data_IF_020040078523
#
_entry.id   IF_020040078523
#
_cell.length_a   1.000
_cell.length_b   1.000
_cell.length_c   1.000
_cell.angle_alpha   90.00
_cell.angle_beta   90.00
_cell.angle_gamma   90.00
#
_symmetry.space_group_name_H-M   'P 1'
#
loop_
_entity.id
_entity.type
_entity.pdbx_description
1 polymer ?
#
# COMPACT_ATOMS: atom_id res chain seq x y z
N UNK A 1 23.14 -6.27 -9.82
CA UNK A 1 23.10 -4.91 -9.34
C UNK A 1 22.75 -5.06 -7.54
N UNK A 2 22.66 -3.91 -6.77
CA UNK A 2 22.57 -3.98 -5.51
C UNK A 2 21.59 -3.02 -5.33
N UNK A 3 19.91 -3.71 -4.95
CA UNK A 3 19.10 -2.62 -4.82
C UNK A 3 18.09 -2.65 -3.07
N UNK A 4 18.50 -1.15 -3.02
CA UNK A 4 17.94 -1.04 -1.53
C UNK A 4 16.62 -1.33 -1.30
N UNK A 5 16.40 -1.71 0.08
CA UNK A 5 14.79 -1.72 0.36
C UNK A 5 14.98 -1.94 1.17
N UNK A 6 13.64 -0.78 1.87
CA UNK A 6 13.23 -0.70 3.48
C UNK A 6 11.92 -1.49 4.12
N UNK A 7 11.85 -1.99 5.27
CA UNK A 7 10.65 -2.92 5.50
C UNK A 7 10.28 -1.62 6.88
N UNK A 8 8.62 -1.38 6.57
CA UNK A 8 8.21 -1.14 7.20
C UNK A 8 6.98 -2.13 8.48
N UNK A 9 7.39 -1.70 9.80
CA UNK A 9 6.90 -3.19 10.43
C UNK A 9 5.85 -2.48 11.95
N UNK A 10 5.11 -3.39 12.69
CA UNK A 10 4.62 -3.01 13.62
C UNK A 10 5.77 -3.42 14.27
N UNK A 11 5.49 -2.58 16.01
CA UNK A 11 6.66 -3.17 17.04
C UNK A 11 6.06 -3.28 18.33
N UNK A 12 5.35 -4.51 18.01
CA UNK A 12 4.37 -5.00 19.49
C UNK A 12 5.22 -6.17 19.85
N UNK A 13 5.95 -6.74 19.14
CA UNK A 13 6.78 -8.10 19.71
C UNK A 13 8.30 -7.54 19.55
N UNK A 14 8.85 -7.97 18.69
CA UNK A 14 10.42 -7.97 18.81
C UNK A 14 11.16 -6.59 17.38
N UNK A 15 10.26 -5.96 16.72
CA UNK A 15 10.66 -5.12 15.98
C UNK A 15 10.93 -3.66 16.55
N UNK A 16 12.13 -3.57 16.53
CA UNK A 16 12.13 -1.85 16.98
C UNK A 16 12.18 -0.71 15.91
N UNK A 17 11.30 -0.65 14.84
CA UNK A 17 11.09 0.12 13.92
C UNK A 17 11.46 -0.20 12.09
N UNK A 18 12.09 0.84 11.89
CA UNK A 18 12.06 0.68 10.09
C UNK A 18 13.23 -0.09 9.78
N UNK A 19 13.39 -1.02 9.23
CA UNK A 19 14.70 -2.06 8.45
C UNK A 19 14.66 -1.54 7.28
N UNK A 20 16.40 -1.85 7.15
CA UNK A 20 16.74 -1.36 5.60
C UNK A 20 17.24 -2.79 5.30
N UNK A 21 17.08 -3.47 3.86
CA UNK A 21 17.72 -4.61 3.15
C UNK A 21 18.29 -4.11 1.92
N UNK A 22 19.25 -5.20 0.83
CA UNK A 22 19.37 -5.45 -0.09
C UNK A 22 19.19 -6.91 -0.86
N UNK A 23 18.55 -6.41 -2.08
CA UNK A 23 18.14 -7.29 -2.98
C UNK A 23 19.34 -7.01 -3.88
N UNK A 24 19.89 -8.43 -3.96
CA UNK A 24 21.52 -8.32 -5.18
C UNK A 24 20.97 -9.28 -6.21
N UNK A 25 20.65 -8.80 -7.31
CA UNK A 25 20.02 -8.63 -8.21
C UNK A 25 20.63 -10.15 -9.16
N UNK A 26 22.12 -10.18 -8.87
CA UNK A 26 23.26 -10.94 -9.48
C UNK A 26 22.92 -11.91 -8.40
N UNK A 27 23.71 -12.75 -7.21
CA UNK A 27 23.32 -13.31 -6.53
C UNK A 27 21.85 -13.84 -6.14
N UNK A 28 20.92 -13.12 -6.91
CA UNK A 28 19.62 -13.60 -6.43
C UNK A 28 18.71 -13.67 -5.28
N UNK A 29 19.46 -12.86 -4.16
CA UNK A 29 19.33 -13.00 -2.76
C UNK A 29 19.11 -11.55 -2.30
N UNK A 30 18.20 -11.37 -0.85
CA UNK A 30 17.68 -10.41 -0.39
C UNK A 30 17.96 -10.90 1.06
N UNK A 31 19.09 -9.72 1.99
CA UNK A 31 19.18 -9.47 3.15
C UNK A 31 18.33 -8.61 3.96
N UNK A 32 18.25 -8.61 5.07
CA UNK A 32 18.31 -7.59 6.49
C UNK A 32 19.32 -7.47 6.82
N UNK A 33 19.71 -6.02 6.60
CA UNK A 33 21.12 -5.24 6.88
C UNK A 33 20.86 -4.70 7.91
N UNK A 34 19.56 -4.68 8.78
CA UNK A 34 19.34 -4.30 9.97
C UNK A 34 18.61 -2.79 9.99
N UNK A 35 18.54 -2.13 11.51
CA UNK A 35 17.77 -1.27 11.80
C UNK A 35 17.92 0.39 11.04
N UNK A 36 17.12 0.73 10.44
CA UNK A 36 17.58 1.93 9.62
C UNK A 36 17.26 2.64 10.80
N UNK A 37 15.66 3.06 11.40
CA UNK A 37 15.23 3.77 12.27
C UNK A 37 14.77 3.54 13.59
N UNK A 38 14.36 3.98 14.85
CA UNK A 38 13.80 3.04 16.24
C UNK A 38 12.58 4.33 15.91
N UNK A 39 11.50 3.61 15.95
CA UNK A 39 9.99 3.92 15.75
C UNK A 39 9.08 3.37 15.77
N UNK A 40 7.92 4.21 16.62
CA UNK A 40 6.88 2.80 17.03
C UNK A 40 5.92 2.92 16.21
N UNK A 41 5.60 1.45 15.62
CA UNK A 41 4.41 1.42 14.82
C UNK A 41 4.42 1.56 13.31
N UNK A 42 5.67 1.77 12.67
CA UNK A 42 6.10 1.95 11.32
C UNK A 42 5.55 1.65 10.16
N UNK A 43 4.45 1.07 10.26
CA UNK A 43 3.75 0.43 9.27
C UNK A 43 3.37 0.29 7.64
N UNK A 44 4.04 1.66 7.31
CA UNK A 44 3.94 2.34 6.15
C UNK A 44 4.52 3.28 5.63
N UNK A 45 5.16 2.99 4.30
CA UNK A 45 6.59 3.79 4.39
C UNK A 45 6.49 4.70 3.16
N UNK A 46 6.54 5.69 2.47
CA UNK A 46 6.80 6.75 1.45
C UNK A 46 8.06 7.15 1.51
N UNK A 47 8.57 7.70 0.30
CA UNK A 47 9.97 8.25 -0.02
C UNK A 47 9.92 9.22 -0.95
N UNK A 48 10.74 9.91 -0.81
CA UNK A 48 10.60 11.71 -1.91
C UNK A 48 11.98 11.00 -2.92
N UNK A 49 11.70 12.21 -4.52
CA UNK A 49 13.03 12.01 -4.86
C UNK A 49 14.03 12.51 -4.11
N UNK A 50 14.06 12.97 -3.50
CA UNK A 50 15.17 13.94 -2.36
C UNK A 50 15.58 13.18 -1.36
N UNK A 51 15.68 11.56 -1.46
CA UNK A 51 15.90 10.72 -0.22
C UNK A 51 15.31 11.05 1.10
N UNK A 52 14.10 12.11 1.33
CA UNK A 52 13.16 11.89 2.22
C UNK A 52 12.35 10.76 2.73
N UNK A 53 12.38 10.07 3.47
CA UNK A 53 11.47 9.17 4.13
C UNK A 53 10.31 9.77 4.99
N UNK A 54 9.12 9.36 4.59
CA UNK A 54 7.92 9.51 5.76
C UNK A 54 7.00 8.30 6.09
N UNK A 55 6.93 8.27 7.35
CA UNK A 55 6.27 6.95 7.96
C UNK A 55 5.49 7.34 9.04
N UNK A 56 4.36 6.12 8.87
CA UNK A 56 2.91 6.67 9.95
C UNK A 56 4.15 6.31 11.41
N UNK A 57 4.10 6.85 12.13
CA UNK A 57 4.72 7.02 13.35
C UNK A 57 3.62 7.25 14.56
N UNK A 58 3.66 6.75 16.00
CA UNK A 58 3.21 6.69 17.16
C UNK A 58 3.70 7.05 18.43
N UNK A 59 3.87 8.70 18.93
CA UNK A 59 4.11 9.00 20.01
C UNK A 59 3.10 8.72 21.25
N UNK A 60 3.60 8.05 21.80
CA UNK A 60 2.61 7.86 23.32
C UNK A 60 1.47 7.35 23.00
N UNK A 61 0.54 8.09 23.23
CA UNK A 61 -1.34 7.73 22.91
C UNK A 61 -1.95 8.56 21.30
N UNK A 62 -0.74 9.25 20.68
CA UNK A 62 -0.78 10.43 19.92
C UNK A 62 -0.23 9.56 18.57
N UNK A 63 -1.05 9.79 17.79
CA UNK A 63 -0.77 9.04 15.96
C UNK A 63 -0.35 10.24 14.56
N UNK A 64 0.39 10.09 13.90
CA UNK A 64 0.57 10.30 12.48
C UNK A 64 1.60 10.32 11.86
N UNK A 65 2.43 11.25 11.18
CA UNK A 65 3.73 10.73 9.97
C UNK A 65 4.80 11.56 11.10
N UNK A 66 5.74 10.73 10.77
CA UNK A 66 7.37 11.37 10.97
C UNK A 66 8.05 11.55 9.58
N UNK A 67 8.39 12.43 9.68
CA UNK A 67 9.41 13.31 8.50
C UNK A 67 11.12 12.39 8.89
N UNK A 68 11.84 11.95 7.91
CA UNK A 68 13.42 11.77 8.43
C UNK A 68 14.23 11.86 6.84
N UNK A 69 15.31 12.35 7.35
CA UNK A 69 16.33 12.45 6.28
C UNK A 69 16.93 10.92 5.93
N UNK A 70 17.11 10.53 4.99
CA UNK A 70 18.27 9.25 4.93
C UNK A 70 19.32 9.30 4.72
N UNK A 71 20.53 9.31 5.28
CA UNK A 71 21.52 9.46 5.52
C UNK A 71 22.29 8.32 5.37
N UNK A 72 22.58 7.32 4.53
CA UNK A 72 23.52 6.11 4.09
C UNK A 72 22.36 5.82 4.70
N UNK A 73 22.99 4.62 5.93
CA UNK A 73 22.06 3.46 6.73
C UNK A 73 21.67 3.85 7.60
N UNK A 74 21.36 5.29 7.77
CA UNK A 74 20.50 6.07 9.34
C UNK A 74 19.94 6.74 8.42
N UNK A 75 18.31 7.30 9.51
CA UNK A 75 17.76 8.37 8.91
C UNK A 75 17.80 9.13 9.87
N UNK A 76 17.89 10.12 10.27
CA UNK A 76 17.62 11.14 11.22
C UNK A 76 16.25 11.65 11.09
N UNK A 77 15.49 12.52 12.05
CA UNK A 77 14.28 12.40 12.04
C UNK A 77 14.71 14.14 12.00
N UNK A 78 13.47 14.57 11.50
CA UNK A 78 13.29 15.85 10.80
C UNK A 78 12.09 16.76 11.31
N UNK A 79 10.84 16.20 11.89
CA UNK A 79 9.93 16.27 12.72
C UNK A 79 8.91 15.13 12.48
N UNK A 80 7.86 15.34 13.18
CA UNK A 80 6.52 14.84 13.15
C UNK A 80 5.08 15.46 13.49
N UNK A 81 4.23 15.55 12.29
CA UNK A 81 2.78 15.95 12.30
C UNK A 81 2.17 14.55 13.23
N UNK A 82 1.57 14.90 14.64
CA UNK A 82 1.02 13.91 15.65
C UNK A 82 -0.31 14.53 15.79
N UNK A 83 -1.24 13.39 16.07
CA UNK A 83 -2.34 14.30 16.41
C UNK A 83 -2.73 13.20 17.52
N UNK A 84 -3.17 13.57 18.68
CA UNK A 84 -4.51 12.47 19.43
C UNK A 84 -5.49 11.43 18.63
N UNK A 85 -5.20 10.14 19.13
CA UNK A 85 -5.76 9.25 18.36
C UNK A 85 -4.71 8.40 18.00
N UNK A 86 -5.32 7.50 17.26
CA UNK A 86 -4.58 6.05 16.55
C UNK A 86 -3.17 6.54 15.56
N UNK A 87 -2.55 5.74 14.83
CA UNK A 87 -1.89 6.22 13.90
C UNK A 87 -2.49 6.10 12.39
N UNK A 88 -2.14 6.53 11.33
CA UNK A 88 -2.47 6.17 10.07
C UNK A 88 -2.23 4.68 9.44
N UNK A 89 -2.81 4.70 8.58
CA UNK A 89 -2.58 3.13 7.54
C UNK A 89 -1.91 3.43 6.59
N UNK A 90 -1.81 4.24 5.67
CA UNK A 90 -0.95 4.29 4.26
C UNK A 90 -0.58 6.09 4.30
N UNK A 91 0.39 5.94 3.46
CA UNK A 91 1.14 7.54 3.43
C UNK A 91 1.76 7.38 1.77
N UNK A 92 1.55 8.50 1.43
CA UNK A 92 2.28 8.60 -0.39
C UNK A 92 2.62 10.02 -0.22
N UNK A 93 3.67 10.46 -1.26
CA UNK A 93 4.05 11.71 -1.16
C UNK A 93 3.65 12.16 -2.92
N UNK A 94 3.08 13.53 -3.24
CA UNK A 94 3.08 14.25 -4.24
C UNK A 94 4.35 15.36 -4.44
N UNK A 95 4.90 14.96 -5.37
CA UNK A 95 6.29 15.21 -5.51
C UNK A 95 6.10 16.67 -6.14
N UNK A 96 5.06 16.91 -6.87
CA UNK A 96 4.91 18.23 -7.83
C UNK A 96 4.16 19.91 -7.09
N UNK A 97 3.40 18.64 -6.15
CA UNK A 97 2.71 19.46 -4.83
C UNK A 97 3.68 19.89 -3.83
N UNK A 98 4.95 18.95 -3.49
CA UNK A 98 5.76 18.88 -2.42
C UNK A 98 4.21 18.96 -0.82
N UNK A 99 3.49 17.72 -1.37
CA UNK A 99 2.52 17.29 -0.05
C UNK A 99 3.31 15.52 0.01
N UNK A 100 2.87 15.53 1.22
CA UNK A 100 2.58 14.48 2.16
C UNK A 100 1.03 14.03 2.19
N UNK A 101 0.26 12.62 1.70
CA UNK A 101 -0.98 12.29 2.29
C UNK A 101 -0.43 11.27 2.71
N UNK A 102 -1.99 10.99 4.20
CA UNK A 102 -2.27 9.77 5.01
C UNK A 102 -3.51 9.19 4.65
N UNK A 103 -3.73 7.93 4.94
CA UNK A 103 -5.56 7.47 4.96
C UNK A 103 -5.20 7.22 6.75
N UNK A 104 -6.63 7.69 7.82
CA UNK A 104 -6.09 7.27 9.16
C UNK A 104 -7.39 6.01 9.02
N UNK A 105 -7.19 4.85 9.63
CA UNK A 105 -8.10 4.25 9.67
C UNK A 105 -9.22 4.02 10.58
N UNK A 106 -8.89 4.40 12.17
CA UNK A 106 -9.52 4.07 12.81
C UNK A 106 -9.96 5.45 12.83
N UNK A 107 -9.98 6.85 13.14
CA UNK A 107 -10.33 7.87 12.41
C UNK A 107 -11.29 8.52 11.25
N UNK A 108 -11.25 7.77 10.51
CA UNK A 108 -12.05 7.89 9.24
C UNK A 108 -11.70 9.34 8.26
N UNK A 109 -10.56 9.58 8.44
CA UNK A 109 -9.61 10.57 7.43
C UNK A 109 -9.08 10.79 6.47
N UNK A 110 -8.64 11.89 5.80
CA UNK A 110 -7.63 12.02 5.10
C UNK A 110 -7.07 12.95 5.27
N UNK A 111 -6.01 13.09 4.94
CA UNK A 111 -5.41 13.99 5.95
C UNK A 111 -3.96 14.41 5.00
N UNK A 112 -3.72 15.53 4.84
CA UNK A 112 -2.29 16.69 4.01
C UNK A 112 -1.90 17.59 4.59
N UNK A 113 -0.75 16.36 4.41
CA UNK A 113 0.53 17.73 5.16
C UNK A 113 1.57 18.32 3.78
N UNK A 114 2.30 19.59 4.31
CA UNK A 114 2.83 20.02 3.28
C UNK A 114 4.41 19.71 3.91
N UNK A 115 5.22 19.54 2.53
CA UNK A 115 6.82 19.39 3.01
C UNK A 115 7.36 20.42 2.67
N UNK A 116 8.21 21.10 3.90
CA UNK A 116 9.16 22.84 4.02
C UNK A 116 10.20 22.16 3.51
N UNK A 117 10.57 23.73 2.96
CA UNK A 117 11.88 23.46 2.29
C UNK A 117 12.78 22.51 2.92
N UNK A 118 12.80 22.68 4.13
CA UNK A 118 14.00 21.86 5.15
C UNK A 118 13.19 19.91 5.31
N UNK A 119 12.15 19.82 4.78
CA UNK A 119 12.01 18.65 4.58
C UNK A 119 10.62 17.91 5.97
N UNK A 120 10.72 19.00 6.77
CA UNK A 120 9.60 18.76 7.73
C UNK A 120 8.33 19.08 7.00
N UNK A 121 7.56 18.36 8.07
CA UNK A 121 5.83 18.45 7.42
C UNK A 121 5.37 19.39 8.60
N UNK A 122 4.12 19.85 7.81
CA UNK A 122 3.13 20.63 8.47
C UNK A 122 2.01 20.62 7.69
N UNK A 123 0.74 20.00 8.77
CA UNK A 123 -0.92 19.82 8.52
C UNK A 123 -1.43 20.57 7.80
N UNK A 124 -1.74 20.73 6.83
CA UNK A 124 -2.59 21.84 5.63
C UNK A 124 -3.99 21.21 5.54
N UNK A 125 -4.78 19.81 6.03
CA UNK A 125 -5.58 19.99 5.49
C UNK A 125 -6.00 18.05 6.33
N UNK A 126 -7.59 18.52 6.51
CA UNK A 126 -8.69 16.79 6.71
C UNK A 126 -9.69 16.77 6.75
N UNK A 127 -9.77 15.76 5.71
CA UNK A 127 -10.76 15.62 5.43
C UNK A 127 -11.80 14.39 6.39
N UNK A 128 -12.55 14.55 6.98
CA UNK A 128 -13.95 13.62 8.48
C UNK A 128 -14.41 12.77 7.11
N UNK A 129 -14.53 11.51 6.61
CA UNK A 129 -15.47 10.70 6.22
C UNK A 129 -16.59 9.90 7.12
N UNK A 130 -17.90 9.83 6.67
CA UNK A 130 -18.32 8.84 7.47
C UNK A 130 -18.82 7.83 6.27
N UNK A 131 -19.91 7.01 6.99
CA UNK A 131 -20.36 5.77 6.71
C UNK A 131 -20.30 4.29 7.44
N UNK A 132 -20.89 3.28 6.57
CA UNK A 132 -20.56 1.96 7.17
C UNK A 132 -20.91 1.13 6.25
N UNK A 133 -21.02 -0.08 6.87
CA UNK A 133 -21.25 -1.48 5.84
C UNK A 133 -21.68 -2.92 6.22
N UNK A 134 -21.99 -3.75 6.23
CA UNK A 134 -22.79 -4.81 6.42
C UNK A 134 -22.14 -5.78 7.06
N UNK A 135 -20.47 -6.05 7.05
CA UNK A 135 -19.40 -6.72 7.84
C UNK A 135 -19.60 -6.42 8.91
N UNK A 136 -18.93 -6.67 9.79
CA UNK A 136 -18.43 -6.77 11.44
C UNK A 136 -17.03 -5.69 11.22
N UNK A 137 -16.49 -5.62 10.34
CA UNK A 137 -15.13 -4.59 10.42
C UNK A 137 -15.48 -3.32 9.61
N UNK A 138 -17.10 -3.49 9.56
CA UNK A 138 -17.88 -1.74 8.50
C UNK A 138 -18.69 -1.22 9.59
N UNK A 139 -18.44 -0.45 10.73
CA UNK A 139 -19.31 -0.21 11.14
C UNK A 139 -19.05 1.41 11.72
N UNK A 140 -18.26 2.22 10.97
CA UNK A 140 -18.02 3.07 10.89
C UNK A 140 -17.08 3.65 9.51
N UNK A 141 -16.81 4.68 9.34
CA UNK A 141 -15.79 4.66 8.12
C UNK A 141 -13.74 4.32 8.22
N UNK A 142 -13.44 4.03 7.29
CA UNK A 142 -12.38 3.46 7.22
C UNK A 142 -11.26 3.75 6.29
N UNK A 143 -10.44 4.86 6.33
CA UNK A 143 -9.99 5.13 4.85
C UNK A 143 -8.41 4.55 5.31
N UNK A 144 -8.43 3.61 3.92
CA UNK A 144 -6.97 3.00 4.01
C UNK A 144 -6.16 2.79 2.83
N UNK A 145 -6.42 4.38 1.71
CA UNK A 145 -5.91 4.33 1.29
C UNK A 145 -5.94 5.75 0.36
N UNK A 146 -4.76 6.76 -0.02
CA UNK A 146 -4.82 8.00 -0.42
C UNK A 146 -3.65 8.27 -1.11
N UNK A 147 -3.65 8.43 -2.27
CA UNK A 147 -2.80 8.74 -3.27
C UNK A 147 -2.93 8.86 -5.01
N UNK A 148 -2.43 9.61 -5.34
CA UNK A 148 -2.51 10.23 -6.65
C UNK A 148 -3.39 9.45 -7.72
N UNK A 149 -4.25 9.99 -8.55
CA UNK A 149 -4.87 9.56 -9.75
C UNK A 149 -3.64 9.70 -10.93
N UNK A 150 -3.82 9.80 -12.00
CA UNK A 150 -3.47 9.39 -13.22
C UNK A 150 -3.15 10.96 -13.88
N UNK A 151 -4.39 11.81 -13.14
CA UNK A 151 -4.17 13.23 -13.64
C UNK A 151 -4.34 14.03 -12.42
N UNK A 152 -3.48 13.73 -11.78
CA UNK A 152 -3.27 14.34 -10.22
C UNK A 152 -4.10 14.81 -9.50
N UNK A 153 -5.02 14.17 -9.58
CA UNK A 153 -6.45 14.37 -8.29
C UNK A 153 -5.49 13.29 -7.39
N UNK A 154 -6.43 13.26 -5.92
CA UNK A 154 -6.63 12.26 -4.99
C UNK A 154 -7.87 11.22 -5.20
N UNK A 155 -7.27 9.78 -4.92
CA UNK A 155 -7.98 8.61 -4.83
C UNK A 155 -7.93 8.21 -3.56
N UNK A 156 -9.29 8.31 -2.59
CA UNK A 156 -9.16 8.52 -1.14
C UNK A 156 -10.14 6.82 -1.19
N UNK A 157 -9.70 5.52 -0.62
CA UNK A 157 -10.59 4.45 0.11
C UNK A 157 -11.06 4.60 1.17
N UNK A 158 -12.21 4.23 1.08
CA UNK A 158 -12.99 3.95 2.45
C UNK A 158 -12.92 2.16 2.46
N UNK A 159 -12.53 1.61 2.98
CA UNK A 159 -13.00 0.28 3.46
C UNK A 159 -14.33 -0.25 3.92
N UNK A 160 -14.47 0.72 5.44
CA UNK A 160 -15.69 1.14 6.30
C UNK A 160 -17.15 1.34 5.54
N UNK A 161 -17.22 1.92 4.50
CA UNK A 161 -18.20 2.54 3.85
C UNK A 161 -18.41 1.60 2.11
N UNK A 162 -17.53 1.54 2.06
CA UNK A 162 -17.80 0.25 0.74
C UNK A 162 -17.48 1.48 -0.75
N UNK A 163 -16.73 2.97 -0.17
CA UNK A 163 -16.30 3.80 -1.59
C UNK A 163 -15.18 3.53 -1.62
N UNK A 164 -15.37 4.66 -2.41
CA UNK A 164 -13.90 5.25 -3.48
C UNK A 164 -14.13 6.26 -3.69
N UNK A 165 -13.73 7.92 -3.13
CA UNK A 165 -13.74 8.89 -2.87
C UNK A 165 -12.32 9.71 -3.86
N UNK A 166 -12.64 10.58 -5.20
CA UNK A 166 -12.21 11.31 -5.76
C UNK A 166 -11.72 12.47 -5.18
N UNK A 167 -10.78 13.63 -4.67
CA UNK A 167 -10.50 14.65 -4.51
C UNK A 167 -9.75 15.46 -5.59
N UNK A 168 -10.16 16.67 -5.81
CA UNK A 168 -9.35 17.66 -6.40
C UNK A 168 -8.54 18.52 -5.45
N UNK A 169 -6.71 18.74 -5.59
CA UNK A 169 -6.04 19.07 -4.44
C UNK A 169 -5.32 20.43 -5.10
N UNK A 170 -5.49 21.25 -4.23
CA UNK A 170 -5.07 22.56 -4.45
C UNK A 170 -3.63 22.58 -4.15
N UNK A 171 -2.97 24.00 -4.86
CA UNK A 171 -1.80 23.92 -4.46
C UNK A 171 -1.01 24.17 -3.08
N UNK A 172 -2.07 24.91 -2.10
CA UNK A 172 -2.47 24.67 -0.93
C UNK A 172 -2.48 23.15 0.42
N UNK A 173 -2.67 22.51 -0.75
CA UNK A 173 -2.87 21.04 0.27
C UNK A 173 -4.54 20.89 0.50
N UNK A 174 -5.37 21.67 0.20
CA UNK A 174 -6.56 21.79 0.44
C UNK A 174 -7.41 20.38 -0.89
N UNK A 175 -8.24 19.74 -0.03
CA UNK A 175 -8.75 19.05 -0.73
C UNK A 175 -10.56 19.12 -1.05
N UNK A 176 -11.01 19.08 -2.07
CA UNK A 176 -12.18 19.27 -2.64
C UNK A 176 -13.02 17.96 -3.51
N UNK A 177 -14.11 17.20 -2.95
CA UNK A 177 -14.29 15.80 -3.39
C UNK A 177 -15.37 16.15 -4.78
N UNK A 178 -14.48 15.36 -5.88
CA UNK A 178 -14.47 15.20 -7.11
C UNK A 178 -15.85 14.70 -7.62
N UNK A 179 -15.77 13.28 -6.85
CA UNK A 179 -16.96 12.09 -7.42
C UNK A 179 -16.69 11.45 -6.01
N UNK A 180 -17.44 10.12 -6.27
CA UNK A 180 -17.31 9.11 -5.63
C UNK A 180 -18.01 7.95 -6.22
N UNK A 181 -17.47 6.50 -6.19
CA UNK A 181 -17.93 5.42 -6.47
C UNK A 181 -18.23 4.56 -5.24
N UNK A 182 -19.67 3.84 -5.13
CA UNK A 182 -19.63 2.44 -4.05
C UNK A 182 -19.92 1.64 -4.64
N UNK A 183 -18.84 0.56 -4.14
CA UNK A 183 -18.78 -0.93 -4.13
C UNK A 183 -19.81 -1.27 -3.83
N UNK A 184 -20.06 -2.76 -4.17
CA UNK A 184 -21.25 -4.18 -3.88
C UNK A 184 -20.95 -3.68 -1.90
N UNK A 185 -22.01 -4.10 -1.65
CA UNK A 185 -21.88 -3.81 -0.05
C UNK A 185 -21.27 -5.03 0.48
N UNK A 186 -20.34 -5.37 1.28
CA UNK A 186 -19.03 -6.04 1.96
C UNK A 186 -18.28 -6.38 0.97
N UNK A 187 -18.32 -5.50 -0.19
CA UNK A 187 -16.61 -5.70 -0.75
C UNK A 187 -15.36 -5.09 0.38
N UNK A 188 -15.78 -4.58 0.86
CA UNK A 188 -14.20 -3.57 1.77
C UNK A 188 -13.16 -3.36 1.12
N UNK A 189 -13.53 -2.03 0.27
CA UNK A 189 -11.95 -1.95 -0.38
C UNK A 189 -11.16 -1.21 0.25
N UNK A 190 -9.72 -1.95 -0.31
CA UNK A 190 -8.61 -1.44 0.49
C UNK A 190 -7.52 -0.33 -0.15
N UNK A 191 -7.01 -1.03 -1.20
CA UNK A 191 -5.82 -0.58 -2.07
C UNK A 191 -6.21 -0.55 -3.46
N UNK A 192 -5.94 0.65 -4.43
CA UNK A 192 -5.77 0.07 -5.81
C UNK A 192 -4.62 0.46 -6.11
N UNK A 193 -4.72 -0.02 -7.64
CA UNK A 193 -3.26 0.66 -8.85
C UNK A 193 -4.27 0.66 -9.88
N UNK A 194 -3.42 2.18 -10.35
CA UNK A 194 -3.77 2.40 -12.23
C UNK A 194 -3.20 2.00 -13.27
N UNK A 195 -3.59 1.83 -14.22
CA UNK A 195 -3.28 1.20 -15.63
C UNK A 195 -2.01 2.53 -16.02
N UNK A 196 -1.03 2.09 -16.41
CA UNK A 196 -0.07 3.21 -16.91
C UNK A 196 -0.45 3.89 -17.77
N UNK A 197 -1.38 3.96 -19.20
CA UNK A 197 -1.64 4.44 -19.48
C UNK A 197 -3.29 5.65 -18.81
N UNK A 198 -3.93 5.44 -17.70
CA UNK A 198 -4.64 6.25 -16.82
C UNK A 198 -5.73 5.85 -17.06
N UNK A 199 -6.15 4.80 -18.03
CA UNK A 199 -7.65 4.27 -18.43
C UNK A 199 -8.53 3.47 -17.23
N UNK A 200 -7.45 2.32 -16.47
CA UNK A 200 -8.04 1.66 -15.54
C UNK A 200 -7.33 1.46 -14.18
N UNK A 201 -7.82 1.28 -13.12
CA UNK A 201 -7.79 0.50 -11.93
C UNK A 201 -8.00 -0.62 -11.31
N UNK A 202 -7.36 -1.00 -10.69
CA UNK A 202 -7.44 -2.22 -10.28
C UNK A 202 -7.83 -2.19 -8.46
N UNK A 203 -9.13 -2.55 -7.93
CA UNK A 203 -9.13 -2.00 -6.51
C UNK A 203 -9.19 -3.45 -5.23
N UNK A 204 -8.05 -3.57 -5.13
CA UNK A 204 -8.56 -4.82 -3.75
C UNK A 204 -9.73 -4.96 -2.95
N UNK A 205 -10.32 -5.48 -2.65
CA UNK A 205 -11.78 -5.46 -1.63
C UNK A 205 -11.03 -6.55 -0.95
N UNK A 206 -10.35 -6.35 -0.05
CA UNK A 206 -10.25 -7.21 1.58
C UNK A 206 -10.92 -7.85 1.89
N UNK A 207 -12.08 -7.43 2.11
CA UNK A 207 -13.15 -8.64 3.25
C UNK A 207 -13.58 -9.40 2.39
N UNK A 208 -13.70 -8.64 1.43
CA UNK A 208 -14.84 -9.65 0.16
C UNK A 208 -13.62 -11.12 -0.72
N UNK A 209 -12.11 -10.62 -0.55
CA UNK A 209 -11.48 -11.01 -1.39
C UNK A 209 -11.49 -11.23 -2.33
N UNK A 210 -11.57 -10.19 -2.92
CA UNK A 210 -11.93 -9.78 -4.96
C UNK A 210 -10.82 -8.25 -4.98
N UNK A 211 -11.16 -8.74 -6.57
CA UNK A 211 -10.35 -7.23 -7.23
C UNK A 211 -11.50 -7.28 -8.06
N UNK A 212 -11.91 -5.38 -8.01
CA UNK A 212 -12.55 -5.00 -8.99
C UNK A 212 -11.50 -4.31 -10.11
N UNK A 213 -12.26 -4.48 -11.49
CA UNK A 213 -11.83 -3.49 -12.32
C UNK A 213 -12.46 -2.53 -12.48
N UNK A 214 -11.93 -1.60 -12.84
CA UNK A 214 -12.27 -0.32 -12.63
C UNK A 214 -12.25 0.85 -13.86
N UNK A 215 -12.96 1.09 -15.08
CA UNK A 215 -12.69 2.17 -15.91
C UNK A 215 -12.40 3.53 -15.09
N UNK A 216 -11.52 4.27 -15.19
CA UNK A 216 -11.30 5.79 -14.83
C UNK A 216 -11.51 6.66 -16.03
N UNK A 217 -12.33 7.58 -15.86
CA UNK A 217 -12.51 8.58 -16.83
C UNK A 217 -11.95 10.10 -16.10
N UNK A 218 -10.81 10.47 -16.65
CA UNK A 218 -9.82 11.48 -16.52
C UNK A 218 -10.22 13.39 -16.64
N UNK A 219 -11.53 13.44 -17.53
CA UNK A 219 -12.57 14.59 -17.78
C UNK A 219 -13.62 14.64 -16.43
N UNK A 220 -14.05 13.76 -16.16
CA UNK A 220 -15.14 13.96 -14.55
C UNK A 220 -14.30 13.36 -13.31
N UNK A 221 -13.13 12.95 -13.61
CA UNK A 221 -12.44 12.49 -11.86
C UNK A 221 -13.41 11.16 -11.55
N UNK A 222 -13.84 10.09 -12.05
CA UNK A 222 -14.86 9.08 -11.58
C UNK A 222 -14.58 7.88 -12.38
N UNK A 223 -14.87 6.67 -11.12
CA UNK A 223 -14.67 5.54 -12.11
C UNK A 223 -16.15 4.91 -12.18
N UNK A 224 -15.68 3.76 -12.93
CA UNK A 224 -17.27 3.09 -13.16
C UNK A 224 -16.54 1.34 -12.96
N UNK A 225 -17.52 0.45 -12.28
CA UNK A 225 -16.99 -0.83 -12.30
C UNK A 225 -16.95 -1.50 -13.47
N UNK A 226 -16.29 -2.48 -13.92
CA UNK A 226 -16.31 -3.13 -15.61
C UNK A 226 -16.36 -5.01 -15.19
N UNK A 227 -15.89 -5.22 -13.86
CA UNK A 227 -15.57 -6.62 -13.47
C UNK A 227 -15.27 -6.87 -11.97
N UNK A 228 -15.23 -8.00 -11.53
CA UNK A 228 -15.14 -8.26 -10.25
C UNK A 228 -14.48 -9.78 -10.31
N UNK A 229 -13.30 -10.26 -10.09
CA UNK A 229 -12.81 -11.95 -9.84
C UNK A 229 -12.53 -11.84 -8.32
N UNK A 230 -12.93 -13.21 -8.08
CA UNK A 230 -12.03 -13.71 -6.39
C UNK A 230 -10.37 -13.49 -6.67
N UNK A 231 -9.93 -13.54 -5.76
CA UNK A 231 -8.19 -13.74 -4.93
C UNK A 231 -7.96 -14.99 -4.61
N UNK A 232 -8.86 -15.84 -4.10
CA UNK A 232 -8.63 -17.25 -3.89
C UNK A 232 -9.49 -18.02 -4.45
N UNK A 233 -9.68 -19.42 -4.22
CA UNK A 233 -10.38 -20.45 -4.71
C UNK A 233 -11.69 -20.45 -3.68
N UNK A 234 -12.89 -20.36 -4.96
CA UNK A 234 -14.16 -20.34 -4.60
C UNK A 234 -14.83 -21.47 -3.80
N UNK A 235 -13.95 -22.66 -3.44
CA UNK A 235 -14.47 -23.31 -2.20
C UNK A 235 -13.31 -23.02 -0.43
N UNK A 236 -12.96 -22.13 -0.57
CA UNK A 236 -11.78 -21.76 0.36
C UNK A 236 -12.71 -20.95 1.72
N UNK A 237 -12.75 -21.63 2.47
CA UNK A 237 -14.31 -21.47 3.57
C UNK A 237 -13.65 -20.48 5.08
N UNK A 238 -12.38 -20.42 5.29
CA UNK A 238 -11.98 -19.88 6.27
C UNK A 238 -11.13 -18.65 5.83
N UNK A 239 -10.56 -17.97 6.96
CA UNK A 239 -10.42 -16.49 6.95
C UNK A 239 -9.68 -16.29 5.49
N UNK A 240 -9.79 -14.98 5.16
CA UNK A 240 -8.89 -14.32 3.99
C UNK A 240 -9.27 -13.10 3.95
N UNK A 241 -8.02 -12.32 3.50
CA UNK A 241 -8.36 -10.54 3.69
C UNK A 241 -7.18 -9.87 2.51
N UNK A 242 -7.73 -9.82 1.82
CA UNK A 242 -6.74 -9.32 0.68
C UNK A 242 -6.54 -7.89 1.35
N UNK A 243 -4.87 -7.88 0.08
CA UNK A 243 -3.81 -6.65 1.05
C UNK A 243 -3.36 -6.03 0.23
N UNK A 244 -2.11 -6.23 0.18
CA UNK A 244 -1.27 -5.41 -1.22
C UNK A 244 -1.74 -5.53 -2.75
N UNK A 245 -1.61 -4.70 -3.67
CA UNK A 245 -2.17 -4.95 -5.14
C UNK A 245 -1.01 -3.87 -5.89
N UNK A 246 -0.18 -4.69 -7.19
CA UNK A 246 0.88 -4.48 -7.87
C UNK A 246 0.34 -4.67 -9.16
N UNK A 247 0.40 -3.90 -9.94
CA UNK A 247 0.67 -4.37 -11.47
C UNK A 247 2.25 -3.64 -12.34
N UNK A 248 2.25 -4.53 -13.19
CA UNK A 248 3.66 -4.62 -14.11
C UNK A 248 3.21 -3.82 -14.46
N UNK A 249 4.88 -2.66 -15.06
CA UNK A 249 4.72 -1.70 -15.42
C UNK A 249 4.58 -1.78 -17.30
N UNK A 250 4.23 -2.86 -17.87
CA UNK A 250 4.19 -3.24 -18.56
C UNK A 250 2.67 -3.57 -19.30
N UNK A 251 1.46 -3.29 -18.04
CA UNK A 251 -0.15 -3.48 -18.16
C UNK A 251 -0.49 -4.75 -17.80
N UNK A 252 0.39 -5.95 -18.07
CA UNK A 252 -0.38 -7.30 -18.44
C UNK A 252 -0.40 -7.91 -17.41
N UNK A 253 0.40 -7.55 -16.16
CA UNK A 253 0.34 -8.54 -15.66
C UNK A 253 -0.16 -8.08 -13.66
N UNK A 254 -1.04 -8.23 -12.65
CA UNK A 254 -1.70 -7.81 -11.80
C UNK A 254 -1.29 -8.93 -10.93
N UNK A 255 -0.51 -8.25 -9.47
CA UNK A 255 -0.55 -9.01 -8.60
C UNK A 255 -1.47 -9.02 -7.38
N UNK A 256 -1.58 -9.82 -5.94
CA UNK A 256 -2.44 -9.53 -4.88
C UNK A 256 -2.23 -10.40 -3.59
N UNK A 257 -2.15 -10.09 -2.88
CA UNK A 257 -1.85 -10.49 -1.54
C UNK A 257 -2.70 -11.01 -0.99
N UNK A 258 -3.37 -11.99 -0.39
CA UNK A 258 -3.84 -12.66 0.56
C UNK A 258 -3.59 -13.10 2.09
N UNK A 259 -3.81 -12.58 3.01
CA UNK A 259 -3.58 -13.05 4.61
C UNK A 259 -5.27 -14.02 4.88
N UNK A 260 -4.06 -15.08 5.39
CA UNK A 260 -5.27 -16.40 5.69
C UNK A 260 -4.70 -17.59 4.42
N UNK A 261 -4.85 -17.12 3.47
CA UNK A 261 -4.72 -18.02 2.12
C UNK A 261 -3.66 -18.40 2.06
N UNK A 262 -2.09 -17.22 2.40
CA UNK A 262 -0.92 -16.85 2.53
C UNK A 262 -0.78 -16.87 1.44
N UNK A 263 -1.05 -16.67 0.56
CA UNK A 263 -0.61 -16.20 -1.15
C UNK A 263 -0.33 -14.81 -1.71
N UNK A 264 0.21 -14.93 -2.89
CA UNK A 264 0.40 -13.96 -4.03
C UNK A 264 -0.86 -14.72 -4.98
N UNK A 265 -1.97 -14.27 -5.10
CA UNK A 265 -2.82 -14.32 -6.53
C UNK A 265 -1.91 -13.78 -7.76
N UNK A 266 -1.74 -14.03 -9.09
CA UNK A 266 -1.47 -13.45 -10.26
C UNK A 266 -2.28 -13.51 -11.25
N UNK A 267 -2.73 -12.17 -11.52
CA UNK A 267 -3.55 -12.10 -13.02
C UNK A 267 -2.99 -11.88 -14.38
N UNK A 268 -3.12 -12.66 -15.50
CA UNK A 268 -3.26 -11.75 -16.54
C UNK A 268 -4.21 -10.82 -17.22
N UNK A 269 -3.75 -9.78 -17.00
CA UNK A 269 -4.52 -8.19 -17.78
C UNK A 269 -5.07 -8.30 -19.13
N UNK A 270 -6.15 -8.14 -19.65
CA UNK A 270 -6.46 -8.04 -21.03
C UNK A 270 -6.79 -6.61 -21.46
N UNK A 271 -6.95 -6.33 -22.65
CA UNK A 271 -6.66 -5.01 -22.77
C UNK A 271 -7.96 -4.22 -22.83
N UNK A 272 -9.07 -4.73 -22.06
CA UNK A 272 -10.72 -4.31 -21.40
C UNK A 272 -10.42 -4.12 -20.30
N UNK A 273 -9.28 -4.61 -19.12
CA UNK A 273 -8.87 -4.79 -18.23
C UNK A 273 -9.46 -5.76 -17.33
N UNK A 274 -9.84 -6.71 -18.14
CA UNK A 274 -10.16 -8.43 -17.33
C UNK A 274 -9.17 -9.08 -17.19
N UNK A 275 -9.37 -9.50 -15.72
CA UNK A 275 -8.55 -10.38 -15.16
C UNK A 275 -9.01 -12.06 -15.24
N UNK A 276 -7.25 -11.96 -15.59
CA UNK A 276 -7.62 -13.98 -15.93
C UNK A 276 -6.54 -14.64 -14.90
N UNK A 277 -6.84 -15.13 -13.88
CA UNK A 277 -5.71 -15.85 -12.61
C UNK A 277 -5.10 -17.26 -13.56
N UNK A 278 -3.60 -16.58 -13.56
CA UNK A 278 -2.75 -17.82 -13.82
C UNK A 278 -1.79 -18.53 -13.08
N UNK A 279 -1.73 -18.06 -11.84
CA UNK A 279 -1.20 -18.82 -10.93
C UNK A 279 -1.43 -17.88 -9.22
N UNK A 280 -1.63 -19.14 -8.14
CA UNK A 280 -1.03 -18.51 -7.17
C UNK A 280 -0.51 -19.34 -6.18
N UNK A 281 0.74 -18.61 -5.21
CA UNK A 281 1.76 -19.03 -5.09
C UNK A 281 2.01 -18.62 -3.91
N UNK A 282 2.41 -19.42 -2.77
CA UNK A 282 2.69 -19.71 -1.17
C UNK A 282 3.59 -18.12 -0.89
N UNK A 283 3.05 -16.94 0.11
CA UNK A 283 4.25 -16.70 0.84
C UNK A 283 5.26 -16.98 1.77
N UNK A 284 5.30 -18.23 1.84
CA UNK A 284 5.73 -19.02 2.87
C UNK A 284 6.17 -18.60 4.00
N UNK A 285 4.71 -17.67 4.70
CA UNK A 285 4.60 -17.20 6.05
C UNK A 285 3.42 -17.09 6.41
N UNK A 286 3.08 -16.51 7.14
CA UNK A 286 1.33 -15.96 7.66
C UNK A 286 1.50 -14.39 7.48
N UNK A 287 0.09 -14.17 6.58
CA UNK A 287 -0.58 -12.75 6.99
C UNK A 287 0.98 -11.98 5.44
N UNK A 288 0.52 -12.13 4.93
CA UNK A 288 1.39 -11.38 3.78
C UNK A 288 0.90 -10.04 3.51
N UNK A 289 0.63 -8.80 4.64
CA UNK A 289 0.53 -7.70 4.37
C UNK A 289 0.67 -6.84 3.15
N UNK A 290 1.93 -6.91 2.67
CA UNK A 290 2.47 -6.15 1.82
C UNK A 290 3.80 -6.80 0.83
N UNK A 291 3.67 -6.87 -0.62
CA UNK A 291 4.86 -6.48 -1.39
C UNK A 291 4.99 -5.78 -2.37
N UNK A 292 6.28 -5.98 -3.12
CA UNK A 292 6.35 -5.12 -4.39
C UNK A 292 7.40 -5.92 -5.28
N UNK A 293 7.18 -4.99 -6.39
CA UNK A 293 7.98 -5.97 -7.49
C UNK A 293 9.47 -5.00 -7.31
N UNK A 294 10.37 -5.54 -7.64
CA UNK A 294 11.95 -4.27 -7.33
C UNK A 294 11.90 -3.57 -8.68
N UNK A 295 13.21 -2.68 -8.69
CA UNK A 295 12.74 -1.67 -9.87
C UNK A 295 12.79 -1.99 -11.07
N UNK A 296 13.81 -3.14 -11.43
CA UNK A 296 13.40 -4.59 -12.73
C UNK A 296 12.15 -4.56 -13.28
N UNK A 297 11.39 -4.88 -11.97
CA UNK A 297 10.12 -5.98 -12.19
C UNK A 297 10.52 -7.45 -12.96
N UNK A 298 12.05 -7.77 -12.43
CA UNK A 298 12.37 -9.62 -12.43
C UNK A 298 12.08 -9.93 -11.39
N UNK A 299 11.87 -9.22 -10.19
CA UNK A 299 11.96 -9.82 -8.44
C UNK A 299 10.39 -9.32 -8.07
N UNK A 300 10.27 -10.22 -7.14
CA UNK A 300 9.28 -9.80 -6.03
C UNK A 300 9.39 -10.45 -4.37
N UNK A 301 9.52 -8.88 -4.00
CA UNK A 301 9.81 -9.12 -2.27
C UNK A 301 8.03 -9.09 -1.31
N UNK A 302 7.97 -9.85 -0.81
CA UNK A 302 6.89 -10.28 0.48
C UNK A 302 7.28 -10.33 1.43
N UNK A 303 6.43 -9.69 2.13
CA UNK A 303 6.47 -9.81 4.16
C UNK A 303 5.90 -10.34 4.65
N UNK A 304 5.46 -11.26 5.31
CA UNK A 304 4.68 -11.94 6.25
C UNK A 304 4.84 -11.25 7.58
N UNK A 305 3.62 -10.75 8.13
CA UNK A 305 3.07 -10.16 9.62
C UNK A 305 3.49 -10.71 10.54
N UNK A 306 2.91 -12.37 10.55
CA UNK A 306 2.77 -13.13 11.57
C UNK A 306 3.64 -14.63 12.08
N UNK A 307 4.52 -14.26 11.18
CA UNK A 307 5.17 -15.50 11.10
C UNK A 307 7.09 -14.57 11.12
N UNK A 308 6.88 -13.00 11.35
CA UNK A 308 8.58 -12.48 11.37
C UNK A 308 9.62 -12.90 9.74
N UNK A 309 9.07 -13.30 9.29
CA UNK A 309 10.13 -13.45 7.61
C UNK A 309 9.38 -12.60 6.07
N UNK A 310 10.65 -12.56 5.50
CA UNK A 310 10.52 -12.39 4.30
C UNK A 310 10.87 -13.38 3.30
N UNK A 311 9.93 -13.02 1.85
CA UNK A 311 10.17 -14.22 0.95
C UNK A 311 10.86 -13.17 -0.71
N UNK A 312 11.47 -14.00 -1.37
CA UNK A 312 11.80 -13.52 -2.67
C UNK A 312 11.74 -14.43 -3.80
N UNK A 313 11.07 -13.65 -4.68
CA UNK A 313 10.58 -14.04 -6.10
C UNK A 313 11.67 -13.87 -6.84
N UNK A 314 11.85 -14.75 -8.13
CA UNK A 314 11.96 -13.72 -9.16
C UNK A 314 10.62 -14.29 -9.96
N UNK A 315 10.26 -13.49 -10.84
CA UNK A 315 9.39 -13.17 -12.07
C UNK A 315 9.47 -13.36 -13.15
N UNK A 316 8.96 -14.13 -13.87
CA UNK A 316 9.04 -14.33 -15.67
C UNK A 316 8.38 -13.03 -15.77
N UNK A 317 9.33 -12.43 -16.78
CA UNK A 317 8.64 -10.83 -17.35
C UNK A 317 7.26 -11.53 -18.29
N UNK A 318 7.94 -12.23 -19.37
CA UNK A 318 7.14 -12.66 -20.30
C UNK A 318 5.60 -13.40 -20.00
N UNK A 319 5.69 -14.06 -19.22
CA UNK A 319 4.27 -15.00 -18.12
C UNK A 319 3.97 -14.24 -16.88
N UNK A 320 4.58 -13.16 -16.38
CA UNK A 320 4.29 -12.92 -15.03
C UNK A 320 4.51 -13.50 -13.63
N UNK A 321 4.64 -14.91 -14.29
CA UNK A 321 4.86 -15.78 -13.03
C UNK A 321 6.07 -15.67 -12.01
N UNK A 322 5.88 -16.08 -11.01
CA UNK A 322 6.28 -15.64 -9.75
C UNK A 322 6.80 -17.33 -9.67
N UNK A 323 8.66 -17.64 -8.97
CA UNK A 323 9.22 -18.91 -8.77
C UNK A 323 9.63 -18.20 -7.76
N UNK A 324 9.75 -19.38 -6.23
CA UNK A 324 10.55 -18.78 -5.16
C UNK A 324 12.14 -19.20 -5.51
N UNK A 325 12.87 -17.93 -4.99
CA UNK A 325 14.13 -18.03 -4.58
C UNK A 325 14.81 -18.25 -3.16
N UNK A 326 14.45 -16.94 -2.36
CA UNK A 326 14.22 -17.24 -1.02
C UNK A 326 13.41 -17.00 0.29
N UNK A 327 13.78 -17.67 1.20
CA UNK A 327 12.62 -17.90 2.14
C UNK A 327 13.03 -17.27 3.19
N UNK A 328 12.25 -17.45 4.00
CA UNK A 328 12.81 -17.26 5.99
C UNK A 328 13.88 -16.14 6.70
N UNK A 329 13.58 -15.00 5.40
CA UNK A 329 14.54 -13.91 5.64
C UNK A 329 13.87 -13.22 6.39
N UNK A 330 14.18 -12.85 7.96
CA UNK A 330 14.04 -12.29 9.07
C UNK A 330 14.02 -10.92 9.23
N UNK A 331 12.63 -10.73 9.21
CA UNK A 331 11.85 -9.21 9.17
C UNK A 331 11.12 -9.38 9.95
N UNK A 332 10.85 -9.26 11.11
CA UNK A 332 10.57 -8.96 12.63
C UNK A 332 9.43 -8.00 11.70
N UNK A 333 7.92 -8.38 12.03
CA UNK A 333 6.67 -7.70 12.24
C UNK A 333 6.17 -7.17 11.06
N UNK A 334 7.14 -7.36 9.72
CA UNK A 334 7.04 -6.93 8.38
C UNK A 334 5.39 -6.61 8.25
N UNK A 335 5.20 -5.45 7.48
CA UNK A 335 4.56 -4.81 7.03
C UNK A 335 3.81 -3.70 5.50
N UNK A 336 5.17 -3.97 5.18
CA UNK A 336 5.23 -2.21 3.90
C UNK A 336 6.53 -2.88 3.95
N UNK A 337 6.60 -2.52 2.33
CA UNK A 337 8.19 -3.08 1.58
C UNK A 337 8.12 -1.95 0.49
N UNK A 338 9.37 -1.10 0.84
CA UNK A 338 9.51 0.16 0.00
C UNK A 338 10.87 0.20 -0.53
N UNK A 339 11.05 -0.11 -2.17
CA UNK A 339 12.56 -0.08 -3.15
C UNK A 339 12.53 1.77 -3.24
#
# INVERSE_FOLDING_TARGET
MQERVLFGTYTKKTSQGIYQGTLDTTAKTLTNDGLLAATQNPTYLALSAKDRLYSVDKEADDGGIAAWQLDGKTANKLNAVIAPGTPPAYVAVDEARQLVYSANYHKGTAEVMKITANGELELVDQVQHTGSGPRPEQTESHIHYTDLTPDNRLAVVDLGADKVYVYNVSAAGKLSQQSVLTMPAGFGPRHLVFSPDGKFAFLAGELSSQVASLSYDAKTGSFQQRGIVKTIPADYDQHNGAAAIRLSHDDHFLYVSNRGYNSLAVFAVAADATLTLIQQISTEGDFPRDFDLDPTEEFVVAVNQNTDNATLYARNVTSGKLSLLQKDINVPEGVCVRF
#
